data_IF_762196271656
#
_entry.id   IF_762196271656
#
_cell.length_a   1.000
_cell.length_b   1.000
_cell.length_c   1.000
_cell.angle_alpha   90.00
_cell.angle_beta   90.00
_cell.angle_gamma   90.00
#
_symmetry.space_group_name_H-M   'P 1'
#
loop_
_entity.id
_entity.type
_entity.pdbx_description
1 polymer ?
#
# COMPACT_ATOMS: atom_id res chain seq x y z
N UNK A 1 -23.13 3.32 10.77
CA UNK A 1 -22.39 3.33 9.44
C UNK A 1 -21.15 2.60 9.27
N UNK A 2 -21.04 1.53 8.62
CA UNK A 2 -19.82 0.46 8.48
C UNK A 2 -18.55 1.00 8.47
N UNK A 3 -17.35 0.73 9.26
CA UNK A 3 -16.28 1.32 8.81
C UNK A 3 -14.81 0.31 8.59
N UNK A 4 -14.49 0.79 7.50
CA UNK A 4 -13.54 -0.52 6.56
C UNK A 4 -11.92 0.40 6.85
N UNK A 5 -10.97 -0.67 7.52
CA UNK A 5 -9.80 -0.20 7.50
C UNK A 5 -8.95 -1.08 6.63
N UNK A 6 -7.72 -0.40 6.56
CA UNK A 6 -6.38 -0.51 5.90
C UNK A 6 -5.19 -0.86 6.29
N UNK A 7 -4.62 -1.94 6.87
CA UNK A 7 -3.53 -2.35 7.93
C UNK A 7 -2.80 -2.88 6.16
N UNK A 8 -1.46 -2.09 6.40
CA UNK A 8 -0.63 -2.25 5.35
C UNK A 8 0.68 -3.22 6.22
N UNK A 9 1.19 -4.50 5.94
CA UNK A 9 2.22 -5.61 6.91
C UNK A 9 3.63 -4.82 6.35
N UNK A 10 4.75 -4.83 7.25
CA UNK A 10 6.11 -4.47 6.99
C UNK A 10 6.53 -5.76 6.61
N UNK A 11 7.38 -6.09 5.65
CA UNK A 11 8.32 -6.93 4.60
C UNK A 11 8.94 -7.66 6.33
N UNK A 12 8.80 -9.46 6.27
CA UNK A 12 9.91 -9.45 5.99
C UNK A 12 11.37 -9.83 6.01
N UNK A 13 12.35 -9.99 6.85
CA UNK A 13 14.08 -9.72 5.98
C UNK A 13 13.90 -11.22 4.62
N UNK A 14 13.16 -12.17 5.19
CA UNK A 14 13.03 -13.06 3.87
C UNK A 14 13.20 -12.75 2.63
N UNK A 15 12.38 -11.53 2.64
CA UNK A 15 11.01 -10.70 1.53
C UNK A 15 11.79 -9.59 1.08
N UNK A 16 12.78 -9.42 2.09
CA UNK A 16 13.23 -8.26 1.98
C UNK A 16 15.22 -8.47 1.19
N UNK A 17 15.30 -9.53 1.35
CA UNK A 17 16.66 -10.11 0.66
C UNK A 17 16.39 -10.62 -0.16
N UNK A 18 14.85 -11.33 -0.51
CA UNK A 18 14.89 -11.78 -1.67
C UNK A 18 14.26 -10.64 -3.23
N UNK A 19 14.22 -9.59 -2.78
CA UNK A 19 14.28 -8.68 -3.55
C UNK A 19 12.74 -8.42 -3.92
N UNK A 20 11.46 -8.41 -2.99
CA UNK A 20 10.27 -8.53 -3.14
C UNK A 20 9.85 -7.16 -3.93
N UNK A 21 8.89 -6.58 -4.01
CA UNK A 21 8.38 -5.43 -5.17
C UNK A 21 7.54 -4.82 -4.01
N UNK A 22 8.78 -3.44 -3.30
CA UNK A 22 8.45 -3.02 -2.19
C UNK A 22 7.54 -1.59 -2.37
N UNK A 23 7.26 -0.72 -3.60
CA UNK A 23 6.65 0.05 -4.17
C UNK A 23 5.12 0.06 -4.69
N UNK A 24 4.86 -1.08 -4.46
CA UNK A 24 3.18 -1.10 -4.94
C UNK A 24 2.32 -0.33 -3.48
N UNK A 25 2.42 -0.17 -2.95
CA UNK A 25 1.61 0.32 -1.99
C UNK A 25 2.20 1.79 -1.77
N UNK A 26 1.17 3.05 -1.56
CA UNK A 26 1.62 4.01 -1.26
C UNK A 26 0.48 4.52 -0.95
N UNK A 27 0.73 5.31 0.43
CA UNK A 27 -0.32 5.90 1.32
C UNK A 27 -0.49 7.24 0.89
N UNK A 28 -1.15 7.22 0.61
CA UNK A 28 -2.16 8.99 0.15
C UNK A 28 -2.73 9.74 1.41
N UNK A 29 -1.96 10.38 2.10
CA UNK A 29 -3.26 10.89 3.87
C UNK A 29 -4.35 11.59 3.66
N UNK A 30 -5.22 11.73 3.99
CA UNK A 30 -5.53 10.95 5.48
C UNK A 30 -5.78 9.54 5.21
N UNK A 31 -6.26 8.93 4.29
CA UNK A 31 -7.42 7.75 4.06
C UNK A 31 -7.28 7.07 2.92
N UNK A 32 -6.07 7.42 2.07
CA UNK A 32 -6.29 6.82 0.99
C UNK A 32 -5.01 6.19 0.51
N UNK A 33 -5.20 5.18 -0.21
CA UNK A 33 -4.08 4.13 -0.60
C UNK A 33 -3.73 4.21 -2.22
N UNK A 34 -2.68 4.21 -2.54
CA UNK A 34 -2.38 4.29 -4.45
C UNK A 34 -1.83 3.02 -4.43
N UNK A 35 -2.41 1.96 -5.17
CA UNK A 35 -1.85 0.58 -5.54
C UNK A 35 -0.99 0.56 -6.85
N UNK A 36 0.21 0.18 -6.88
CA UNK A 36 1.04 0.68 -8.00
C UNK A 36 0.67 -1.21 -8.32
N UNK A 37 1.06 -1.39 -9.43
CA UNK A 37 1.24 -2.73 -10.14
C UNK A 37 3.04 -2.94 -9.63
N UNK A 38 3.26 -4.13 -9.80
CA UNK A 38 5.02 -4.49 -9.40
C UNK A 38 5.86 -4.25 -10.33
N UNK A 39 7.38 -3.53 -9.68
CA UNK A 39 7.93 -2.96 -11.22
C UNK A 39 8.48 -3.75 -12.26
N UNK A 40 8.28 -5.10 -11.87
CA UNK A 40 8.57 -5.94 -12.62
C UNK A 40 7.71 -6.94 -13.88
N UNK A 41 6.26 -6.30 -13.54
CA UNK A 41 4.66 -6.85 -14.24
C UNK A 41 5.14 -5.88 -15.82
N UNK A 42 4.91 -6.82 -16.64
CA UNK A 42 4.38 -6.03 -18.42
C UNK A 42 4.06 -4.85 -18.49
N UNK A 43 3.19 -4.91 -17.54
CA UNK A 43 2.24 -3.66 -16.97
C UNK A 43 3.08 -2.19 -16.55
N UNK A 44 3.79 -2.27 -15.73
CA UNK A 44 4.90 -1.55 -14.85
C UNK A 44 6.10 -1.19 -15.92
N UNK A 45 6.49 -2.07 -16.83
CA UNK A 45 6.79 -1.68 -18.40
C UNK A 45 6.87 -1.23 -19.52
N UNK A 46 5.62 -1.09 -19.52
CA UNK A 46 5.26 -0.60 -20.86
C UNK A 46 4.53 0.98 -20.49
N UNK A 47 4.42 1.07 -18.99
CA UNK A 47 4.37 2.35 -18.53
C UNK A 47 5.37 3.02 -18.40
N UNK A 48 6.44 2.86 -18.21
CA UNK A 48 7.73 3.21 -18.10
C UNK A 48 8.05 4.05 -19.59
N UNK A 49 7.91 3.51 -20.67
CA UNK A 49 8.07 4.00 -22.19
C UNK A 49 7.47 4.72 -22.55
N UNK A 50 6.21 5.49 -22.19
CA UNK A 50 5.47 6.50 -22.76
C UNK A 50 5.10 7.28 -20.90
N UNK A 51 5.40 8.58 -21.68
CA UNK A 51 4.73 9.87 -20.45
C UNK A 51 3.53 9.15 -19.93
N UNK A 52 3.15 8.01 -19.66
CA UNK A 52 1.25 7.85 -18.68
C UNK A 52 2.05 7.98 -17.19
N UNK A 53 0.91 8.88 -16.56
CA UNK A 53 1.38 9.03 -15.11
C UNK A 53 1.34 7.35 -15.19
N UNK A 54 2.00 6.66 -13.72
CA UNK A 54 1.61 4.87 -13.38
C UNK A 54 0.65 5.09 -13.58
N UNK A 55 -0.55 3.68 -13.63
CA UNK A 55 -1.60 4.44 -13.72
C UNK A 55 -2.01 3.36 -12.39
N UNK A 56 -1.77 3.73 -11.21
CA UNK A 56 -1.81 3.18 -9.82
C UNK A 56 -3.67 3.19 -9.64
N UNK A 57 -4.15 2.37 -8.87
CA UNK A 57 -5.65 2.32 -8.84
C UNK A 57 -5.46 2.76 -7.50
N UNK A 58 -6.68 4.29 -6.76
CA UNK A 58 -6.88 4.25 -5.69
C UNK A 58 -7.98 4.34 -4.87
N UNK A 59 -8.01 3.89 -3.75
CA UNK A 59 -8.97 3.02 -2.98
C UNK A 59 -9.00 3.82 -1.21
N UNK A 60 -9.99 4.69 -1.42
CA UNK A 60 -10.14 5.21 -0.09
C UNK A 60 -11.10 4.57 1.01
N UNK A 61 -10.80 4.53 2.30
CA UNK A 61 -10.47 3.79 3.32
C UNK A 61 -11.56 4.48 4.70
N UNK A 62 -11.65 4.13 5.72
CA UNK A 62 -12.12 5.09 6.93
C UNK A 62 -10.80 5.24 7.63
N UNK A 63 -9.95 4.29 7.79
CA UNK A 63 -8.43 4.46 8.14
C UNK A 63 -7.52 3.78 7.82
N UNK A 64 -6.36 3.89 7.66
CA UNK A 64 -5.29 3.53 6.88
C UNK A 64 -4.31 3.35 7.76
N UNK A 65 -3.76 2.53 8.05
CA UNK A 65 -2.53 2.22 8.75
C UNK A 65 -1.12 1.23 7.90
N UNK A 66 -0.46 2.31 8.27
CA UNK A 66 1.08 1.87 7.77
C UNK A 66 1.60 0.76 8.01
N UNK A 67 3.16 0.15 7.77
CA UNK A 67 3.61 -1.33 8.10
C UNK A 67 4.56 -0.78 9.65
N UNK A 68 4.76 0.90 9.80
CA UNK A 68 4.94 0.92 11.22
C UNK A 68 3.88 0.60 12.16
N UNK A 69 2.52 0.84 11.94
CA UNK A 69 1.63 0.77 13.18
C UNK A 69 1.35 -0.24 13.80
N UNK A 70 2.25 0.15 15.36
CA UNK A 70 1.59 -1.32 16.09
C UNK A 70 0.20 -2.16 16.54
N UNK A 71 0.47 -3.26 16.90
CA UNK A 71 -1.26 -3.67 17.37
C UNK A 71 -1.81 -2.82 17.84
N UNK A 72 -1.17 -2.40 19.02
CA UNK A 72 -2.18 -1.34 20.33
C UNK A 72 -2.69 -0.48 19.17
N UNK A 73 -1.61 0.33 18.49
CA UNK A 73 -2.09 1.47 17.39
C UNK A 73 -3.17 1.27 16.86
N UNK A 74 -3.47 0.22 16.22
CA UNK A 74 -4.32 -0.57 15.27
C UNK A 74 -5.59 -0.56 16.03
N UNK A 75 -5.63 -1.68 17.71
CA UNK A 75 -6.93 -1.98 18.01
C UNK A 75 -7.12 -0.25 18.91
N UNK A 76 -6.51 0.78 18.90
CA UNK A 76 -7.00 1.57 19.51
C UNK A 76 -7.61 2.75 18.53
N UNK A 77 -7.64 2.55 17.28
CA UNK A 77 -7.78 3.66 16.50
C UNK A 77 -9.38 2.35 15.76
N UNK A 78 -9.27 1.17 15.58
CA UNK A 78 -10.55 0.37 15.12
C UNK A 78 -11.15 -0.25 15.92
N UNK A 79 -11.28 -0.50 17.38
CA UNK A 79 -12.29 -1.25 18.47
C UNK A 79 -12.69 -0.61 19.12
N UNK A 80 -12.00 0.60 19.78
CA UNK A 80 -12.81 1.51 20.50
C UNK A 80 -13.71 2.81 20.20
#
# INVERSE_FOLDING_TARGET
>A
HLKVFLRVRPFTSAEQTSGESQDCVTIEPPDTVLLKPPNLSALARLSSEKFLPQTGQRFQFSSVHGPQTSQKELFDGTVR
#
